data_IF_059284676593
#
_entry.id   IF_059284676593
#
_cell.length_a   1.000
_cell.length_b   1.000
_cell.length_c   1.000
_cell.angle_alpha   90.00
_cell.angle_beta   90.00
_cell.angle_gamma   90.00
#
_symmetry.space_group_name_H-M   'P 1'
#
loop_
_entity.id
_entity.type
_entity.pdbx_description
1 polymer ?
#
# COMPACT_ATOMS: atom_id res chain seq x y z
N UNK A 1 25.95 -42.07 10.61
CA UNK A 1 25.56 -42.04 9.19
C UNK A 1 25.15 -40.40 9.34
N UNK A 2 26.59 -39.51 8.39
CA UNK A 2 26.19 -38.28 8.06
C UNK A 2 24.80 -37.80 7.75
N UNK A 3 23.68 -37.23 8.29
CA UNK A 3 22.64 -36.45 7.34
C UNK A 3 23.27 -35.72 6.37
N UNK A 4 23.56 -35.81 5.08
CA UNK A 4 23.33 -34.83 4.41
C UNK A 4 22.48 -33.87 4.07
N UNK A 5 22.28 -32.62 4.44
CA UNK A 5 21.74 -31.80 4.49
C UNK A 5 21.38 -31.27 2.93
N UNK A 6 20.05 -31.24 2.11
CA UNK A 6 19.95 -30.43 0.96
C UNK A 6 19.22 -29.05 1.25
N UNK A 7 19.45 -28.21 0.48
CA UNK A 7 18.87 -27.59 0.08
C UNK A 7 18.18 -26.86 -1.33
N UNK A 8 16.98 -26.71 -1.18
CA UNK A 8 16.45 -26.44 -2.66
C UNK A 8 16.49 -24.87 -2.98
N UNK A 9 16.48 -24.45 -4.21
CA UNK A 9 16.05 -23.29 -4.65
C UNK A 9 15.42 -23.00 -5.74
N UNK A 10 13.84 -22.79 -4.91
CA UNK A 10 12.62 -22.55 -5.14
C UNK A 10 12.32 -20.69 -6.18
N UNK A 11 12.32 -21.00 -7.16
CA UNK A 11 11.83 -19.29 -7.43
C UNK A 11 10.52 -19.64 -8.25
N UNK A 12 9.89 -18.48 -7.73
CA UNK A 12 8.14 -18.54 -8.26
C UNK A 12 8.84 -17.07 -9.37
N UNK A 13 7.69 -17.79 -10.87
CA UNK A 13 7.70 -17.56 -11.53
C UNK A 13 6.38 -16.78 -12.24
N UNK A 14 5.76 -15.40 -11.58
CA UNK A 14 4.34 -15.09 -12.04
C UNK A 14 3.77 -15.33 -13.10
N UNK A 15 2.42 -15.79 -13.10
CA UNK A 15 2.10 -15.93 -14.51
C UNK A 15 1.52 -14.55 -15.25
N UNK A 16 1.11 -14.13 -16.32
CA UNK A 16 0.68 -13.07 -16.51
C UNK A 16 -0.38 -12.42 -15.53
N UNK A 17 -1.68 -13.31 -15.53
CA UNK A 17 -2.42 -12.93 -14.54
C UNK A 17 -2.03 -12.39 -13.39
N UNK A 18 -1.08 -13.02 -12.63
CA UNK A 18 -0.39 -12.52 -11.43
C UNK A 18 0.09 -11.81 -11.38
N UNK A 19 1.14 -11.38 -12.72
CA UNK A 19 1.94 -9.90 -12.82
C UNK A 19 0.81 -8.67 -13.07
N UNK A 20 -0.47 -8.90 -13.63
CA UNK A 20 -1.56 -8.04 -13.71
C UNK A 20 -1.97 -7.46 -12.53
N UNK A 21 -2.21 -8.73 -11.48
CA UNK A 21 -2.57 -8.16 -9.98
C UNK A 21 -1.90 -7.76 -9.47
N UNK A 22 -0.47 -8.01 -9.46
CA UNK A 22 0.54 -7.02 -8.56
C UNK A 22 0.55 -6.21 -9.30
N UNK A 23 0.55 -5.43 -10.48
CA UNK A 23 0.67 -4.29 -10.90
C UNK A 23 -0.54 -3.27 -11.12
N UNK A 24 -1.39 -4.33 -11.15
CA UNK A 24 -3.16 -3.31 -10.29
C UNK A 24 -2.90 -2.78 -8.75
N UNK A 25 -1.93 -3.43 -7.78
CA UNK A 25 -2.24 -3.60 -6.41
C UNK A 25 -1.23 -2.31 -6.28
N UNK A 26 0.10 -2.40 -6.69
CA UNK A 26 1.03 -1.35 -6.97
C UNK A 26 0.76 -0.17 -7.24
N UNK A 27 -0.40 0.21 -8.57
CA UNK A 27 -0.64 1.36 -9.21
C UNK A 27 -1.48 1.97 -8.42
N UNK A 28 -2.28 1.06 -7.46
CA UNK A 28 -3.54 1.96 -6.71
C UNK A 28 -2.96 2.41 -5.18
N UNK A 29 -1.72 1.33 -4.76
CA UNK A 29 -0.94 1.54 -3.61
C UNK A 29 -0.15 2.94 -3.78
N UNK A 30 0.64 3.29 -5.05
CA UNK A 30 1.16 4.41 -5.37
C UNK A 30 0.44 5.44 -5.38
N UNK A 31 -0.69 5.38 -5.84
CA UNK A 31 -2.24 6.35 -5.98
C UNK A 31 -2.07 6.86 -4.49
N UNK A 32 -2.55 6.22 -3.62
CA UNK A 32 -2.70 6.17 -2.21
C UNK A 32 -1.65 6.86 -1.27
N UNK A 33 -0.64 6.42 -1.92
CA UNK A 33 0.34 7.19 -1.28
C UNK A 33 0.92 8.87 -1.76
N UNK A 34 0.37 8.90 -3.00
CA UNK A 34 0.30 10.29 -3.28
C UNK A 34 -0.33 11.11 -3.08
N UNK A 35 -1.90 10.43 -2.67
CA UNK A 35 -3.04 11.38 -2.42
C UNK A 35 -2.49 11.63 -0.44
N UNK A 36 -2.06 10.50 0.23
CA UNK A 36 -2.19 11.29 1.65
C UNK A 36 -0.44 11.70 1.50
N UNK A 37 0.17 12.28 0.60
CA UNK A 37 1.44 13.06 0.61
C UNK A 37 0.79 14.39 0.34
N UNK A 38 -0.13 14.33 -0.58
CA UNK A 38 -0.39 15.65 -0.85
C UNK A 38 -1.78 15.91 0.11
N UNK A 39 -2.66 15.27 0.61
CA UNK A 39 -2.92 15.87 2.21
C UNK A 39 -2.17 16.24 3.23
N UNK A 40 -1.00 15.31 3.50
CA UNK A 40 -0.47 15.84 4.61
C UNK A 40 0.89 17.40 4.19
N UNK A 41 0.62 17.39 2.99
CA UNK A 41 1.55 19.25 2.48
C UNK A 41 0.53 20.18 2.53
N UNK A 42 -1.18 20.03 2.65
CA UNK A 42 -1.95 20.61 2.71
C UNK A 42 -2.61 20.84 4.16
N UNK A 43 -2.60 19.92 5.10
CA UNK A 43 -2.44 20.33 6.58
C UNK A 43 -0.94 21.13 7.04
N UNK A 44 0.20 20.65 6.44
CA UNK A 44 1.13 21.50 7.00
C UNK A 44 1.06 22.92 6.66
N UNK A 45 0.38 23.03 5.21
CA UNK A 45 0.78 24.66 5.20
C UNK A 45 -0.27 25.44 5.52
N UNK A 46 -1.26 24.65 6.05
CA UNK A 46 -2.85 25.53 7.12
C UNK A 46 -2.42 25.60 8.37
N UNK A 47 -1.63 24.41 9.15
CA UNK A 47 -1.47 24.46 10.76
C UNK A 47 0.02 24.23 10.58
N UNK A 48 0.64 24.13 9.88
CA UNK A 48 2.29 23.86 10.50
C UNK A 48 2.41 22.26 10.93
N UNK A 49 1.56 21.63 11.07
CA UNK A 49 1.37 20.23 11.57
C UNK A 49 1.53 19.21 10.41
N UNK A 50 1.31 18.04 11.17
CA UNK A 50 1.55 16.78 10.24
C UNK A 50 -0.06 15.94 10.53
N UNK A 51 -0.96 14.95 9.49
CA UNK A 51 -1.66 14.11 10.19
C UNK A 51 -1.05 13.10 10.83
N UNK A 52 -1.92 12.52 11.71
CA UNK A 52 -1.42 10.88 12.20
C UNK A 52 -1.50 10.02 11.83
N UNK A 53 -1.34 8.61 11.61
CA UNK A 53 -1.68 7.63 11.06
C UNK A 53 -3.21 7.44 11.46
N UNK A 54 -3.79 7.41 12.50
CA UNK A 54 -5.08 6.66 12.24
C UNK A 54 -6.19 7.73 11.50
N UNK A 55 -5.63 9.34 11.25
CA UNK A 55 -6.46 9.97 10.30
C UNK A 55 -6.18 9.74 8.99
N UNK A 56 -4.87 9.80 8.85
CA UNK A 56 -4.57 9.24 7.48
C UNK A 56 -5.85 7.79 7.37
N UNK A 57 -5.51 7.31 8.51
CA UNK A 57 -6.47 5.36 7.78
C UNK A 57 -7.53 5.85 8.07
N UNK A 58 -8.37 6.51 8.48
CA UNK A 58 -9.50 7.16 8.44
C UNK A 58 -10.19 7.37 7.04
N UNK A 59 -9.46 8.44 6.55
CA UNK A 59 -9.43 8.92 5.28
C UNK A 59 -9.73 8.13 4.32
N UNK A 60 -9.27 6.55 4.69
CA UNK A 60 -8.99 5.64 3.23
C UNK A 60 -10.48 5.72 2.71
N UNK A 61 -11.48 5.73 4.06
CA UNK A 61 -12.80 5.41 3.38
C UNK A 61 -13.27 6.21 2.26
N UNK A 62 -13.19 7.57 2.44
CA UNK A 62 -13.61 8.68 1.27
C UNK A 62 -12.49 8.36 0.37
N UNK A 63 -11.27 8.11 0.23
CA UNK A 63 -10.47 7.96 -0.75
C UNK A 63 -11.34 6.59 -1.57
N UNK A 64 -11.64 5.43 -0.95
CA UNK A 64 -12.71 4.41 -1.55
C UNK A 64 -13.77 4.98 -2.01
N UNK A 65 -14.35 5.84 -1.97
CA UNK A 65 -15.49 6.80 -2.61
C UNK A 65 -14.47 7.07 -4.35
N UNK A 66 -13.91 8.23 -3.73
CA UNK A 66 -13.09 8.23 -5.04
C UNK A 66 -13.00 7.66 -5.81
N UNK A 67 -11.87 7.03 -5.50
CA UNK A 67 -11.29 5.67 -6.37
C UNK A 67 -11.95 4.22 -5.56
N UNK A 68 -12.91 3.83 -6.46
CA UNK A 68 -13.16 2.34 -6.30
C UNK A 68 -12.06 1.42 -6.29
N UNK A 69 -11.06 1.48 -6.86
CA UNK A 69 -10.23 0.52 -7.31
C UNK A 69 -9.59 0.52 -5.89
N UNK A 70 -9.75 1.02 -4.73
CA UNK A 70 -9.02 0.56 -3.81
C UNK A 70 -10.08 -0.23 -2.75
N UNK A 71 -11.48 -0.67 -3.07
CA UNK A 71 -11.72 -1.42 -2.41
C UNK A 71 -11.62 -3.34 -2.82
N UNK A 72 -11.16 -3.01 -4.23
CA UNK A 72 -10.36 -4.64 -4.45
C UNK A 72 -9.21 -4.85 -4.04
N UNK A 73 -8.21 -3.76 -2.95
CA UNK A 73 -6.97 -4.09 -2.54
C UNK A 73 -7.74 -4.90 -0.66
N UNK A 74 -6.67 -5.36 -0.58
CA UNK A 74 -6.68 -5.88 1.44
C UNK A 74 -6.46 -4.38 2.19
N UNK A 75 -7.45 -4.47 3.14
CA UNK A 75 -7.17 -3.42 3.88
C UNK A 75 -6.23 -2.83 4.59
N UNK A 76 -5.48 -4.13 5.35
CA UNK A 76 -4.13 -4.00 5.83
C UNK A 76 -3.01 -3.31 4.74
N UNK A 77 -3.35 -3.75 3.67
CA UNK A 77 -2.23 -3.26 2.75
C UNK A 77 -2.42 -1.74 1.94
N UNK A 78 -4.01 -1.40 2.29
CA UNK A 78 -3.54 0.19 2.52
C UNK A 78 -3.24 0.80 3.68
N UNK A 79 -3.82 0.42 4.67
CA UNK A 79 -3.39 0.94 6.00
C UNK A 79 -1.92 0.83 6.02
N UNK A 80 -0.87 -0.19 5.69
CA UNK A 80 0.29 0.04 5.44
C UNK A 80 1.30 0.98 4.86
N UNK A 81 0.18 1.61 3.75
CA UNK A 81 0.48 2.30 3.27
C UNK A 81 0.70 3.91 3.84
N UNK A 82 -0.25 4.50 4.81
CA UNK A 82 -0.14 5.08 5.95
C UNK A 82 1.15 5.08 6.85
N UNK A 83 1.74 4.23 7.06
CA UNK A 83 2.76 3.64 7.97
C UNK A 83 4.14 3.77 6.69
N UNK A 84 4.30 4.44 6.01
CA UNK A 84 5.47 4.49 4.82
C UNK A 84 5.13 6.39 4.60
N UNK A 85 4.32 7.17 5.29
CA UNK A 85 4.75 8.86 5.65
C UNK A 85 5.59 8.96 6.75
N UNK A 86 5.09 7.92 7.83
CA UNK A 86 5.56 8.51 9.20
C UNK A 86 6.96 7.71 9.60
#
# INVERSE_FOLDING_TARGET
MNKIRKTYKFRLYPSNQIQGKLQFILNNCRYLYNTQLEYEKQIYFLDKSYANKLDLNNLILDWKIINPNLKNIHAQVLQNISDRLH
#
